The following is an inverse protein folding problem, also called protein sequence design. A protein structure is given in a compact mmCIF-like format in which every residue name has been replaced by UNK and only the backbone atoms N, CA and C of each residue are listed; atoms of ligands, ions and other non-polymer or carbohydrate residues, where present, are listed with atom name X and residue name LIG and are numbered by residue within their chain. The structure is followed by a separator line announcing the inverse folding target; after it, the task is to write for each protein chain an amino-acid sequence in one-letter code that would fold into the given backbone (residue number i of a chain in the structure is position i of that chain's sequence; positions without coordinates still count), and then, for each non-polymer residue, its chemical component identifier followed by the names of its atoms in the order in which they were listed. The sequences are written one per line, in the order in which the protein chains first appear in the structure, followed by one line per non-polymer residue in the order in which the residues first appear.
data_IF_380917654533
#
_entry.id   IF_380917654533
#
_cell.length_a   1.000
_cell.length_b   1.000
_cell.length_c   1.000
_cell.angle_alpha   90.00
_cell.angle_beta   90.00
_cell.angle_gamma   90.00
#
_symmetry.space_group_name_H-M   'P 1'
#
loop_
_entity.id
_entity.type
_entity.pdbx_description
1 polymer ?
#
# COMPACT_ATOMS: atom_id res chain seq x y z
N UNK A 1 -2.49 -17.63 -23.70
CA UNK A 1 -2.37 -16.66 -23.49
C UNK A 1 -2.54 -16.47 -25.30
N UNK A 2 -4.37 -15.94 -25.42
CA UNK A 2 -4.45 -15.84 -26.89
C UNK A 2 -5.43 -14.77 -26.60
N UNK A 3 -4.54 -13.79 -27.97
CA UNK A 3 -4.83 -12.04 -28.07
C UNK A 3 -4.36 -11.23 -28.37
N UNK A 4 -4.59 -10.59 -29.79
CA UNK A 4 -3.53 -9.44 -29.79
C UNK A 4 -3.41 -8.58 -29.08
N UNK A 5 -2.25 -7.69 -29.17
CA UNK A 5 -1.84 -6.70 -28.26
C UNK A 5 -2.60 -5.46 -27.97
N UNK A 6 -2.87 -5.44 -29.48
CA UNK A 6 -4.05 -4.12 -30.24
C UNK A 6 -5.51 -4.12 -28.87
N UNK A 7 -5.51 -5.34 -28.34
CA UNK A 7 -7.11 -5.51 -27.51
C UNK A 7 -6.38 -5.08 -25.98
N UNK A 8 -5.65 -4.73 -26.06
CA UNK A 8 -4.97 -4.17 -24.64
C UNK A 8 -4.83 -2.63 -24.41
N UNK A 9 -4.81 -2.18 -25.85
CA UNK A 9 -4.80 -0.75 -26.20
C UNK A 9 -6.13 0.16 -27.08
N UNK A 10 -6.65 -1.05 -27.27
CA UNK A 10 -8.03 -0.73 -27.84
C UNK A 10 -9.08 -1.36 -27.12
N UNK A 11 -10.27 -0.61 -26.07
CA UNK A 11 -10.85 -1.51 -26.00
C UNK A 11 -11.99 -2.38 -26.55
N UNK A 12 -12.57 -3.54 -26.70
CA UNK A 12 -12.71 -4.02 -25.31
C UNK A 12 -12.04 -4.92 -24.39
N UNK A 13 -11.58 -4.74 -23.80
CA UNK A 13 -10.80 -5.95 -22.73
C UNK A 13 -11.20 -7.47 -22.67
N UNK A 14 -12.49 -7.01 -22.70
CA UNK A 14 -13.38 -8.18 -22.23
C UNK A 14 -13.49 -9.80 -23.54
N UNK A 15 -12.42 -9.01 -24.87
CA UNK A 15 -11.79 -9.97 -25.89
C UNK A 15 -10.68 -10.14 -25.57
N UNK A 16 -10.02 -9.88 -24.34
CA UNK A 16 -8.67 -10.55 -24.42
C UNK A 16 -8.82 -11.34 -23.08
N UNK A 17 -8.47 -12.60 -23.52
CA UNK A 17 -8.68 -14.35 -23.06
C UNK A 17 -7.21 -14.44 -22.53
N UNK A 18 -7.03 -13.62 -20.79
CA UNK A 18 -5.91 -14.17 -20.06
C UNK A 18 -6.46 -14.88 -18.74
N UNK A 19 -6.01 -16.23 -18.75
CA UNK A 19 -6.27 -16.68 -17.95
C UNK A 19 -5.43 -17.45 -17.32
N UNK A 20 -5.24 -16.94 -15.82
CA UNK A 20 -3.52 -17.66 -15.54
C UNK A 20 -3.91 -17.68 -14.12
N UNK A 21 -3.05 -18.68 -13.41
CA UNK A 21 -2.79 -19.24 -12.06
C UNK A 21 -1.48 -19.29 -11.89
N UNK A 22 -0.88 -18.23 -10.42
CA UNK A 22 0.84 -18.07 -10.26
C UNK A 22 0.85 -18.35 -9.14
N UNK A 23 1.25 -19.27 -8.42
CA UNK A 23 1.83 -20.06 -7.23
C UNK A 23 3.32 -19.19 -7.11
N UNK A 24 3.07 -18.49 -5.83
CA UNK A 24 4.12 -17.89 -5.69
C UNK A 24 4.91 -18.37 -4.10
N UNK A 25 6.22 -19.30 -4.34
CA UNK A 25 6.76 -19.91 -3.01
C UNK A 25 8.85 -19.56 -3.05
N UNK A 26 8.56 -18.93 -1.77
CA UNK A 26 10.13 -18.34 -1.27
C UNK A 26 10.24 -17.65 -2.33
N UNK A 27 9.69 -16.72 -2.62
CA UNK A 27 10.14 -15.38 -3.73
C UNK A 27 10.98 -14.57 -2.97
N UNK A 28 12.10 -14.00 -3.46
CA UNK A 28 12.50 -12.70 -3.22
C UNK A 28 13.18 -11.30 -4.08
N UNK A 29 12.19 -10.36 -3.95
CA UNK A 29 11.90 -9.45 -4.63
C UNK A 29 13.23 -8.25 -4.07
N UNK A 30 13.79 -7.46 -5.03
CA UNK A 30 14.52 -7.00 -4.28
C UNK A 30 14.67 -5.19 -5.53
N UNK A 31 14.53 -4.33 -4.99
CA UNK A 31 14.61 -2.67 -5.49
C UNK A 31 14.80 -1.45 -4.59
N UNK A 32 15.45 -0.54 -5.38
CA UNK A 32 16.00 0.73 -4.48
C UNK A 32 15.51 1.11 -3.21
N UNK A 33 14.28 0.83 -3.20
CA UNK A 33 13.16 1.35 -2.23
C UNK A 33 12.86 0.06 -0.63
N UNK A 34 13.58 -1.11 -1.49
CA UNK A 34 13.69 -2.07 -0.22
C UNK A 34 14.84 -3.25 -0.72
N UNK A 35 16.13 -2.94 -0.18
CA UNK A 35 17.24 -3.34 -0.59
C UNK A 35 17.51 -4.54 0.18
N UNK A 36 17.12 -4.83 1.57
CA UNK A 36 16.95 -5.73 1.79
C UNK A 36 15.98 -6.94 1.61
N UNK A 37 15.01 -6.14 0.81
CA UNK A 37 14.20 -7.37 -0.06
C UNK A 37 12.77 -7.40 0.14
N UNK A 38 11.67 -7.72 -0.98
CA UNK A 38 10.29 -8.45 -0.27
C UNK A 38 10.49 -9.58 -0.17
N UNK A 39 10.14 -10.36 0.76
CA UNK A 39 10.31 -11.80 0.77
C UNK A 39 8.73 -11.96 0.70
N UNK A 40 8.59 -13.34 -0.28
CA UNK A 40 7.07 -13.60 -0.51
C UNK A 40 6.95 -15.61 -0.09
N UNK A 41 7.11 -16.31 1.20
CA UNK A 41 7.07 -17.20 1.68
C UNK A 41 6.14 -18.34 0.60
N UNK A 42 4.60 -17.58 0.55
CA UNK A 42 3.99 -18.28 -0.45
C UNK A 42 2.80 -17.25 -0.70
N UNK A 43 1.80 -17.59 -2.07
CA UNK A 43 0.69 -16.99 -2.29
C UNK A 43 0.43 -17.76 -3.31
N UNK A 44 -1.24 -17.13 -4.03
CA UNK A 44 -1.75 -17.65 -5.02
C UNK A 44 -2.30 -16.29 -5.57
N UNK A 45 -1.80 -16.13 -6.75
CA UNK A 45 -2.43 -14.67 -7.30
C UNK A 45 -3.65 -15.92 -8.97
N UNK A 46 -4.43 -15.75 -8.93
CA UNK A 46 -5.54 -15.53 -10.22
C UNK A 46 -5.60 -14.89 -10.80
N UNK A 47 -5.60 -14.70 -12.20
CA UNK A 47 -5.47 -13.80 -13.03
C UNK A 47 -6.84 -13.71 -14.65
N UNK A 48 -7.76 -13.01 -14.48
CA UNK A 48 -8.45 -12.68 -15.54
C UNK A 48 -8.36 -11.32 -16.09
N UNK A 49 -8.82 -10.92 -17.42
CA UNK A 49 -9.26 -9.69 -17.91
C UNK A 49 -9.70 -8.70 -16.89
N UNK A 50 -10.81 -9.29 -15.90
CA UNK A 50 -11.52 -8.45 -15.31
C UNK A 50 -10.85 -8.24 -13.42
N UNK A 51 -10.43 -9.07 -13.35
CA UNK A 51 -9.08 -9.06 -11.80
C UNK A 51 -8.01 -10.23 -11.88
N UNK A 52 -7.26 -9.75 -11.03
CA UNK A 52 -6.50 -10.39 -9.92
C UNK A 52 -6.95 -10.29 -8.99
N UNK A 53 -7.06 -12.00 -8.30
CA UNK A 53 -7.31 -12.45 -7.13
C UNK A 53 -6.48 -12.83 -6.41
N UNK A 54 -6.21 -12.41 -5.30
CA UNK A 54 -5.04 -13.08 -4.67
C UNK A 54 -5.76 -13.70 -3.16
N UNK A 55 -4.78 -15.41 -2.77
CA UNK A 55 -5.39 -15.69 -2.11
C UNK A 55 -4.65 -16.39 -1.33
N UNK A 56 -4.25 -16.30 0.19
CA UNK A 56 -2.91 -16.49 0.65
C UNK A 56 -1.85 -16.12 0.95
N UNK A 57 -1.80 -14.85 -0.12
CA UNK A 57 -0.19 -14.14 -0.30
C UNK A 57 0.07 -13.47 1.11
N UNK A 58 0.88 -14.54 1.49
CA UNK A 58 2.44 -13.96 2.49
C UNK A 58 3.30 -13.09 1.90
N UNK A 59 3.44 -11.97 2.94
CA UNK A 59 4.54 -11.25 2.37
C UNK A 59 5.34 -10.69 3.47
N UNK A 60 7.48 -10.61 3.51
CA UNK A 60 7.79 -10.29 4.81
C UNK A 60 8.68 -8.92 3.88
N UNK A 61 8.55 -8.08 5.02
CA UNK A 61 9.38 -6.70 4.68
C UNK A 61 10.31 -6.50 5.83
N UNK A 62 11.47 -6.49 5.63
CA UNK A 62 12.08 -6.55 7.15
C UNK A 62 11.68 -7.52 8.22
N UNK A 63 11.38 -6.72 9.40
CA UNK A 63 10.67 -7.28 10.33
C UNK A 63 9.55 -7.47 10.61
N UNK A 64 8.63 -6.77 9.40
CA UNK A 64 7.08 -6.93 9.02
C UNK A 64 6.71 -8.01 8.24
N UNK A 65 5.67 -8.60 8.77
CA UNK A 65 4.81 -9.48 7.97
C UNK A 65 3.41 -9.52 7.87
N UNK A 66 2.70 -9.74 6.51
CA UNK A 66 1.94 -9.09 5.72
C UNK A 66 0.97 -10.90 5.06
N UNK A 67 -0.05 -10.89 5.73
CA UNK A 67 -0.88 -11.99 4.97
C UNK A 67 -2.58 -11.38 4.37
N UNK A 68 -2.38 -11.57 3.01
CA UNK A 68 -3.42 -10.58 1.89
C UNK A 68 -4.34 -11.62 1.42
N UNK A 69 -5.33 -11.64 1.30
CA UNK A 69 -6.27 -11.98 0.18
C UNK A 69 -7.16 -11.28 -0.06
N UNK A 70 -7.94 -11.44 -0.73
CA UNK A 70 -8.89 -10.37 -1.89
C UNK A 70 -8.68 -10.39 -3.45
N UNK A 71 -9.16 -9.34 -3.75
CA UNK A 71 -8.86 -8.77 -5.37
C UNK A 71 -8.61 -7.56 -5.76
N UNK A 72 -7.82 -7.33 -6.74
CA UNK A 72 -7.58 -6.17 -7.99
C UNK A 72 -8.58 -6.23 -8.66
N UNK A 73 -9.38 -5.12 -9.48
CA UNK A 73 -10.50 -5.35 -10.39
C UNK A 73 -9.72 -3.84 -11.21
N UNK A 74 -10.29 -3.59 -12.20
CA UNK A 74 -9.62 -2.73 -13.02
C UNK A 74 -8.33 -2.20 -13.18
N UNK A 75 -7.08 -3.34 -13.13
CA UNK A 75 -5.88 -3.12 -13.10
C UNK A 75 -5.14 -2.84 -14.86
N UNK A 76 -6.20 -3.52 -15.79
CA UNK A 76 -5.36 -2.96 -16.96
C UNK A 76 -5.42 -1.52 -17.62
N UNK A 77 -7.04 -1.25 -17.33
CA UNK A 77 -7.13 0.38 -17.57
C UNK A 77 -6.43 1.27 -16.66
N UNK A 78 -5.93 0.47 -15.21
CA UNK A 78 -5.36 1.25 -14.42
C UNK A 78 -3.66 1.73 -14.84
N UNK A 79 -3.20 0.56 -16.02
CA UNK A 79 -1.64 0.33 -16.09
C UNK A 79 -1.71 1.26 -17.33
N UNK A 80 -2.55 0.65 -18.12
CA UNK A 80 -2.32 1.04 -19.69
C UNK A 80 -3.33 2.53 -19.94
N UNK A 81 -4.21 3.74 -18.86
CA UNK A 81 -4.77 4.24 -19.27
C UNK A 81 -4.99 5.27 -17.78
N UNK A 82 -4.04 5.44 -16.95
CA UNK A 82 -4.74 5.63 -15.53
C UNK A 82 -5.83 6.11 -15.26
N UNK A 83 -6.41 5.06 -15.01
CA UNK A 83 -7.82 4.76 -14.85
C UNK A 83 -7.66 4.56 -12.88
N UNK A 84 -8.96 4.28 -12.63
CA UNK A 84 -8.48 4.06 -11.10
C UNK A 84 -8.39 2.55 -10.94
N UNK A 85 -7.23 1.88 -10.22
CA UNK A 85 -7.34 0.58 -9.51
C UNK A 85 -7.97 0.35 -8.47
N UNK A 86 -9.32 -0.18 -8.32
CA UNK A 86 -10.03 -0.80 -7.41
C UNK A 86 -9.87 -2.37 -6.77
N UNK A 87 -10.15 -2.53 -5.57
CA UNK A 87 -9.80 -3.65 -5.18
C UNK A 87 -10.27 -3.53 -3.29
N UNK A 88 -10.33 -5.24 -2.55
CA UNK A 88 -10.82 -5.15 -1.75
C UNK A 88 -10.08 -6.29 -1.16
N UNK A 89 -9.70 -5.97 -0.06
CA UNK A 89 -8.22 -6.76 0.98
C UNK A 89 -8.77 -7.02 2.35
N UNK A 90 -8.53 -8.75 2.83
CA UNK A 90 -8.66 -8.68 4.31
C UNK A 90 -6.75 -8.51 4.39
N UNK A 91 -6.07 -8.09 5.79
CA UNK A 91 -4.99 -8.18 6.01
C UNK A 91 -5.10 -8.26 7.56
N UNK A 92 -4.05 -9.24 7.30
CA UNK A 92 -3.70 -9.98 8.48
C UNK A 92 -2.30 -9.84 8.96
N UNK A 93 -2.00 -9.84 9.90
CA UNK A 93 -0.50 -9.48 10.36
C UNK A 93 -0.26 -9.61 11.77
N UNK A 94 0.74 -10.38 12.36
CA UNK A 94 1.27 -10.61 13.69
C UNK A 94 1.92 -9.32 14.15
N UNK A 95 2.73 -8.47 13.23
CA UNK A 95 3.68 -7.46 13.66
C UNK A 95 3.88 -6.79 12.33
N UNK A 96 3.85 -5.29 12.50
CA UNK A 96 4.40 -4.33 11.45
C UNK A 96 5.15 -3.04 12.15
N UNK A 97 6.35 -3.11 11.67
CA UNK A 97 7.19 -2.15 12.60
C UNK A 97 7.17 -1.37 11.49
N UNK A 98 6.02 0.36 11.64
CA UNK A 98 6.05 1.56 11.20
C UNK A 98 7.62 2.83 10.93
N UNK A 99 8.20 1.69 12.00
CA UNK A 99 9.61 2.92 11.58
C UNK A 99 10.60 2.26 10.88
N UNK A 100 10.70 1.10 10.19
CA UNK A 100 11.25 0.64 9.34
C UNK A 100 10.63 1.25 7.79
N UNK A 101 9.60 1.72 7.80
CA UNK A 101 8.78 1.98 6.72
C UNK A 101 9.21 3.51 6.46
N UNK A 102 9.16 4.43 7.84
CA UNK A 102 9.41 5.71 7.31
C UNK A 102 10.83 6.04 7.74
N UNK A 103 11.76 5.06 8.42
CA UNK A 103 13.30 4.96 7.68
C UNK A 103 13.54 5.07 6.53
N UNK A 104 13.25 4.14 5.30
CA UNK A 104 13.23 3.95 4.05
C UNK A 104 12.36 5.07 2.90
N UNK A 105 11.34 5.78 3.66
CA UNK A 105 11.10 7.14 2.67
C UNK A 105 11.78 7.90 2.79
N UNK A 106 12.41 8.21 4.10
CA UNK A 106 13.07 9.70 4.20
C UNK A 106 14.62 9.21 3.18
N UNK A 107 15.18 8.23 2.99
CA UNK A 107 16.20 7.97 2.50
C UNK A 107 16.17 8.04 0.78
N UNK A 108 14.17 7.80 -0.02
CA UNK A 108 14.48 7.94 -1.36
C UNK A 108 14.43 9.56 -1.60
N UNK A 109 14.30 10.57 -0.91
CA UNK A 109 14.42 11.93 -1.27
C UNK A 109 15.47 12.57 -1.66
N UNK A 110 16.83 11.80 -0.89
CA UNK A 110 17.75 12.64 -1.40
C UNK A 110 18.78 12.17 -2.88
N UNK A 111 18.05 11.77 -3.53
CA UNK A 111 18.70 11.03 -4.91
C UNK A 111 18.15 12.36 -5.87
N UNK A 112 17.33 13.01 -6.14
CA UNK A 112 17.09 14.03 -6.83
C UNK A 112 17.27 15.78 -7.09
N UNK A 113 18.72 16.05 -7.48
CA UNK A 113 19.10 17.52 -7.30
C UNK A 113 20.08 17.85 -6.69
N UNK A 114 21.34 18.16 -7.13
CA UNK A 114 22.42 18.04 -7.06
C UNK A 114 22.15 19.70 -8.06
N UNK A 115 21.75 20.48 -7.87
CA UNK A 115 21.99 22.32 -8.53
C UNK A 115 22.37 22.72 -7.29
N UNK A 116 23.86 23.20 -7.18
CA UNK A 116 24.43 24.27 -6.59
C UNK A 116 23.29 25.79 -6.46
N UNK A 117 23.09 26.21 -5.41
CA UNK A 117 23.46 27.43 -4.90
C UNK A 117 22.81 28.08 -3.90
N UNK A 118 24.24 28.66 -3.13
CA UNK A 118 24.19 29.51 -2.31
C UNK A 118 22.82 30.11 -0.74
N UNK A 119 23.20 29.78 0.18
CA UNK A 119 23.02 30.17 1.51
C UNK A 119 21.67 31.38 1.62
N UNK A 120 20.77 31.08 2.55
CA UNK A 120 20.32 31.90 3.19
C UNK A 120 19.59 30.75 4.47
N UNK A 121 20.44 31.58 5.68
CA UNK A 121 19.48 30.99 7.41
C UNK A 121 18.76 31.12 7.67
N UNK A 122 17.26 30.46 7.05
CA UNK A 122 16.12 30.59 7.50
C UNK A 122 15.71 29.24 8.42
N UNK A 123 15.15 28.80 9.92
CA UNK A 123 14.84 27.98 10.71
C UNK A 123 14.48 26.86 9.75
N UNK A 124 14.97 25.15 10.42
CA UNK A 124 14.47 23.86 9.57
C UNK A 124 12.89 24.54 10.23
N UNK A 125 11.78 24.17 9.66
CA UNK A 125 10.45 23.66 9.63
C UNK A 125 10.56 22.06 9.39
N UNK A 126 10.67 21.18 10.56
CA UNK A 126 10.79 19.71 10.17
C UNK A 126 9.74 19.45 9.46
N UNK A 127 10.46 18.97 7.82
CA UNK A 127 9.61 18.46 6.96
C UNK A 127 9.33 17.16 7.11
N UNK A 128 8.34 16.91 7.95
CA UNK A 128 7.38 15.29 8.11
C UNK A 128 7.10 14.94 6.71
N UNK A 129 7.40 13.52 7.09
CA UNK A 129 7.32 13.06 4.95
C UNK A 129 6.05 13.01 5.00
N UNK A 130 5.64 13.30 3.98
CA UNK A 130 3.91 13.03 3.88
C UNK A 130 3.78 11.77 3.00
N UNK A 131 2.75 10.87 4.03
CA UNK A 131 2.55 9.56 3.02
C UNK A 131 1.53 10.22 1.71
N UNK A 132 1.86 10.41 0.60
CA UNK A 132 1.15 11.01 -0.28
C UNK A 132 -0.16 9.91 -0.93
N UNK A 133 -1.56 9.55 -0.46
CA UNK A 133 -2.29 8.55 -0.92
C UNK A 133 -2.53 8.91 -2.39
N UNK A 134 -2.22 7.86 -3.58
CA UNK A 134 -2.83 8.28 -4.82
C UNK A 134 -4.00 8.37 -4.87
N UNK A 135 -4.46 9.34 -6.26
CA UNK A 135 -5.77 9.73 -6.22
C UNK A 135 -6.47 8.84 -6.85
N UNK A 136 -5.79 7.90 -7.97
CA UNK A 136 -6.44 7.01 -8.55
C UNK A 136 -6.32 5.31 -8.25
N UNK A 137 -6.59 5.37 -6.64
CA UNK A 137 -6.55 3.92 -6.06
C UNK A 137 -8.08 4.06 -5.36
N UNK A 138 -8.84 2.89 -5.24
CA UNK A 138 -10.26 3.01 -4.53
C UNK A 138 -9.45 1.54 -3.64
N UNK A 139 -8.82 1.21 -2.57
CA UNK A 139 -9.14 -0.05 -2.17
C UNK A 139 -9.49 -0.24 -0.86
N UNK A 140 -10.23 -0.74 -0.45
CA UNK A 140 -10.67 -1.32 0.92
C UNK A 140 -9.92 -2.63 1.56
N UNK A 141 -9.65 -1.72 2.96
CA UNK A 141 -8.87 -3.06 3.91
C UNK A 141 -9.78 -3.45 4.84
N UNK A 142 -9.69 -4.77 5.20
CA UNK A 142 -10.51 -5.28 6.75
C UNK A 142 -9.19 -5.70 6.97
N UNK A 143 -8.88 -5.23 8.08
CA UNK A 143 -7.63 -5.24 8.90
C UNK A 143 -7.36 -6.09 10.82
N UNK A 144 -6.50 -7.08 10.82
CA UNK A 144 -6.64 -7.50 11.68
C UNK A 144 -5.27 -8.08 12.24
N UNK A 145 -4.61 -6.57 13.02
CA UNK A 145 -2.83 -6.80 13.35
C UNK A 145 -2.89 -6.95 14.43
N UNK A 146 -1.86 -7.87 14.72
CA UNK A 146 -1.74 -8.03 16.44
C UNK A 146 -0.85 -7.05 17.04
N UNK A 147 0.05 -6.69 16.51
CA UNK A 147 1.09 -6.03 17.42
C UNK A 147 1.61 -4.46 16.03
N UNK A 148 1.44 -3.44 16.04
CA UNK A 148 2.05 -1.96 15.32
C UNK A 148 3.17 -1.89 16.40
N UNK A 149 4.22 -1.18 15.83
CA UNK A 149 5.50 -0.22 16.50
C UNK A 149 5.49 0.94 15.80
N UNK A 150 5.08 2.05 16.45
CA UNK A 150 4.90 2.68 15.77
C UNK A 150 6.23 4.30 17.00
N UNK A 151 7.22 4.83 16.64
CA UNK A 151 8.35 5.03 17.75
C UNK A 151 8.56 4.65 18.55
N UNK A 152 8.11 4.85 19.83
CA UNK A 152 8.23 3.89 21.21
C UNK A 152 6.86 3.70 22.17
N UNK A 153 5.60 3.48 21.03
CA UNK A 153 4.40 3.06 21.18
C UNK A 153 4.07 1.54 20.28
N UNK A 154 3.56 0.95 21.65
CA UNK A 154 2.67 -0.67 20.83
C UNK A 154 1.86 -0.86 21.19
N UNK A 155 0.99 -0.84 19.66
CA UNK A 155 -0.26 -1.30 19.36
C UNK A 155 -0.65 -2.27 19.50
N UNK A 156 -1.39 -2.86 20.02
CA UNK A 156 -2.19 -4.09 19.93
C UNK A 156 -3.40 -4.40 19.33
N UNK A 157 -3.82 -5.93 19.02
CA UNK A 157 -5.08 -5.95 18.77
C UNK A 157 -5.87 -4.92 17.59
N UNK A 158 -4.70 -4.49 16.50
CA UNK A 158 -5.83 -3.93 15.73
C UNK A 158 -6.83 -4.27 14.40
N UNK A 159 -7.68 -3.74 14.79
CA UNK A 159 -9.16 -4.06 13.73
C UNK A 159 -9.75 -3.23 13.65
N UNK A 160 -10.52 -3.45 11.96
CA UNK A 160 -10.89 -2.28 11.36
C UNK A 160 -11.39 -2.39 10.18
N UNK A 161 -11.63 -1.45 9.43
CA UNK A 161 -11.71 -0.89 8.05
C UNK A 161 -10.84 0.33 7.43
N UNK A 162 -10.01 -0.27 6.57
CA UNK A 162 -9.34 1.30 6.17
C UNK A 162 -9.57 1.27 4.72
N UNK A 163 -10.25 2.23 4.30
CA UNK A 163 -10.43 2.45 2.71
C UNK A 163 -9.87 4.01 2.59
N UNK A 164 -9.13 3.72 0.83
CA UNK A 164 -8.69 5.00 0.34
C UNK A 164 -9.30 4.92 -0.88
N UNK A 165 -9.79 6.79 -1.38
CA UNK A 165 -10.65 7.20 -2.57
C UNK A 165 -9.95 8.38 -2.64
N UNK A 166 -9.70 8.84 -3.87
CA UNK A 166 -8.97 10.35 -4.16
C UNK A 166 -8.15 10.92 -3.50
N UNK A 167 -7.26 9.97 -2.79
CA UNK A 167 -6.14 11.13 -1.87
C UNK A 167 -6.33 10.83 -0.82
N UNK A 168 -7.50 10.28 0.16
CA UNK A 168 -8.05 10.23 1.12
C UNK A 168 -7.93 8.75 1.44
N UNK A 169 -7.72 8.36 2.65
CA UNK A 169 -7.81 7.06 3.74
C UNK A 169 -8.73 7.31 4.79
N UNK A 170 -9.37 7.00 4.73
CA UNK A 170 -10.26 6.54 5.66
C UNK A 170 -10.62 5.46 6.64
N UNK A 171 -10.33 5.64 7.87
CA UNK A 171 -10.46 4.86 9.15
C UNK A 171 -11.69 4.76 9.10
N UNK A 172 -11.99 3.73 9.75
CA UNK A 172 -13.68 3.27 9.80
C UNK A 172 -13.74 1.91 11.11
N UNK A 173 -13.87 2.48 12.18
CA UNK A 173 -14.22 1.75 13.87
C UNK A 173 -12.67 0.78 13.98
N UNK A 174 -12.39 1.70 13.83
CA UNK A 174 -10.19 1.23 14.21
C UNK A 174 -10.18 0.48 15.64
N UNK A 175 -10.16 0.01 16.16
CA UNK A 175 -9.99 -0.67 17.51
C UNK A 175 -8.51 -1.11 17.45
N UNK A 176 -8.00 -0.60 18.69
CA UNK A 176 -6.59 -0.91 19.06
C UNK A 176 -6.48 -0.65 20.58
N UNK A 177 -5.22 -1.77 21.43
CA UNK A 177 -5.20 -1.48 22.66
C UNK A 177 -3.64 -0.72 22.56
N UNK A 178 -3.52 0.38 23.55
CA UNK A 178 -2.60 1.24 23.65
C UNK A 178 -2.09 1.78 25.12
N UNK A 179 -1.50 1.79 25.58
CA UNK A 179 -1.17 2.98 26.55
C UNK A 179 -1.82 2.20 28.17
N UNK A 180 -2.19 0.83 28.49
CA UNK A 180 -3.18 0.34 29.18
C UNK A 180 -4.61 0.33 28.82
N UNK A 181 -4.80 1.18 27.59
CA UNK A 181 -6.44 1.41 27.05
C UNK A 181 -6.73 0.75 25.79
N UNK A 182 -7.86 0.70 25.47
CA UNK A 182 -8.72 0.49 24.16
C UNK A 182 -8.85 1.89 23.92
N UNK A 183 -8.64 2.30 22.37
CA UNK A 183 -8.98 3.00 21.67
C UNK A 183 -10.04 2.58 20.32
N UNK A 184 -10.97 3.36 20.07
CA UNK A 184 -11.81 2.86 18.78
C UNK A 184 -11.46 4.64 18.17
N UNK A 185 -11.00 4.08 16.99
CA UNK A 185 -10.90 5.37 15.84
C UNK A 185 -11.76 5.69 14.87
N UNK A 186 -12.34 6.97 14.22
CA UNK A 186 -13.27 7.19 12.99
C UNK A 186 -12.23 8.53 12.69
N UNK A 187 -11.66 8.03 11.37
CA UNK A 187 -10.76 9.39 10.87
C UNK A 187 -10.60 9.30 9.70
N UNK A 188 -9.98 10.37 8.99
CA UNK A 188 -9.54 10.39 7.96
C UNK A 188 -8.30 10.62 8.06
N UNK A 189 -7.36 10.69 6.93
CA UNK A 189 -5.81 11.67 6.56
C UNK A 189 -6.38 11.85 4.95
N UNK A 190 -5.97 12.92 4.60
CA UNK A 190 -6.52 13.46 3.03
C UNK A 190 -5.33 14.30 2.89
N UNK A 191 -4.61 13.52 1.78
CA UNK A 191 -3.53 14.10 1.01
C UNK A 191 -3.84 13.98 -0.60
N UNK A 192 -5.47 14.48 -0.85
CA UNK A 192 -5.50 15.00 -1.80
C UNK A 192 -5.05 16.35 -2.41
N UNK A 193 -4.20 17.37 -1.74
CA UNK A 193 -3.45 18.16 -1.54
C UNK A 193 -2.01 17.84 -1.09
N UNK A 194 -0.97 17.14 -1.71
CA UNK A 194 -0.22 16.75 -0.44
C UNK A 194 0.89 17.83 -0.02
N UNK A 195 0.75 19.10 -0.22
CA UNK A 195 1.10 20.77 0.08
C UNK A 195 0.29 20.51 1.38
N UNK A 196 -0.90 20.29 1.46
CA UNK A 196 -1.36 20.61 2.81
C UNK A 196 -2.49 19.33 2.84
N UNK A 197 -1.79 18.18 3.71
CA UNK A 197 -2.32 17.40 4.27
C UNK A 197 -3.11 17.24 5.40
N UNK A 198 -4.12 16.97 5.74
CA UNK A 198 -4.76 16.80 6.95
C UNK A 198 -5.51 16.03 8.03
N UNK A 199 -5.79 15.65 8.31
CA UNK A 199 -6.41 14.93 9.15
C UNK A 199 -7.75 15.33 10.18
N UNK A 200 -8.87 14.26 9.72
CA UNK A 200 -10.50 14.62 10.74
C UNK A 200 -10.78 14.07 11.51
#
# INVERSE_FOLDING_TARGET
FDGKYQYIEKEPYEKFTANGKIALQNELFKNADFPAGISVPSGEVTITPARLNLKDLKVKINSSDFALAGYLANYLPYVFKDQTLKGNFTLNSNKIDLNEFMANMTTSEADTTQVATTQSSAPAEETSSVLAIPKNIELAFGTNIKEILFDSLVINSVKGNIETSGGIATLKNLSMDMLNGNLIMNGAYNTANPAKPSVD
#
